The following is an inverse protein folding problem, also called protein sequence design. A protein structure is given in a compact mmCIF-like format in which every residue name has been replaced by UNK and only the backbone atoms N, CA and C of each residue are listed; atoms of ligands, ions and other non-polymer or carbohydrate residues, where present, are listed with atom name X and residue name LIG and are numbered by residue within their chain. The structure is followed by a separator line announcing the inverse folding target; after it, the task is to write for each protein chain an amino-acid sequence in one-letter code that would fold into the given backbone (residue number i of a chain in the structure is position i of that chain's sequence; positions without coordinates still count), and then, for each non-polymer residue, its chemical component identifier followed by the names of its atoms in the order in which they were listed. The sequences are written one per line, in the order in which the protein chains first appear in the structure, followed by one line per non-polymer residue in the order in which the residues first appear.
data_IF_958207007606
#
_entry.id   IF_958207007606
#
_cell.length_a   1.000
_cell.length_b   1.000
_cell.length_c   1.000
_cell.angle_alpha   90.00
_cell.angle_beta   90.00
_cell.angle_gamma   90.00
#
_symmetry.space_group_name_H-M   'P 1'
#
loop_
_entity.id
_entity.type
_entity.pdbx_description
1 polymer ?
#
# COMPACT_ATOMS: atom_id res chain seq x y z
N UNK A 1 18.15 16.45 2.58
CA UNK A 1 17.33 14.90 2.01
C UNK A 1 16.39 15.63 1.44
N UNK A 2 15.40 15.25 0.60
CA UNK A 2 14.28 15.44 0.10
C UNK A 2 13.68 14.58 0.62
N UNK A 3 12.65 14.60 1.47
CA UNK A 3 11.56 14.05 1.87
C UNK A 3 11.33 12.55 0.96
N UNK A 4 10.56 12.53 -0.01
CA UNK A 4 10.18 11.91 -1.10
C UNK A 4 11.55 10.83 -1.61
N UNK A 5 12.67 11.31 -2.00
CA UNK A 5 14.01 10.66 -1.74
C UNK A 5 14.40 9.76 -0.65
N UNK A 6 13.94 10.00 0.28
CA UNK A 6 14.47 9.65 1.48
C UNK A 6 13.81 8.67 1.77
N UNK A 7 12.49 8.40 1.47
CA UNK A 7 11.23 7.32 1.80
C UNK A 7 11.58 6.57 0.87
N UNK A 8 11.71 6.76 -0.55
CA UNK A 8 11.79 6.02 -1.55
C UNK A 8 13.24 4.91 -1.73
N UNK A 9 14.46 5.69 -1.15
CA UNK A 9 15.54 4.90 -0.31
C UNK A 9 15.20 4.17 0.44
N UNK A 10 14.79 4.01 2.01
CA UNK A 10 14.14 3.17 2.63
C UNK A 10 13.10 2.23 2.28
N UNK A 11 12.36 2.51 1.75
CA UNK A 11 11.46 1.70 1.17
C UNK A 11 11.93 0.52 -0.29
N UNK A 12 13.08 0.98 -0.64
CA UNK A 12 14.26 -0.21 -1.77
C UNK A 12 15.16 -0.44 -1.02
N UNK A 13 15.42 -0.20 0.03
CA UNK A 13 16.05 -1.24 0.73
C UNK A 13 15.55 -2.47 1.82
N UNK A 14 14.25 -1.67 2.49
CA UNK A 14 13.18 -2.71 3.32
C UNK A 14 13.19 -3.33 2.03
N UNK A 15 12.52 -3.43 1.34
CA UNK A 15 11.74 -4.48 0.53
C UNK A 15 12.94 -5.24 -1.04
N UNK A 16 14.11 -4.96 -0.50
CA UNK A 16 15.01 -4.81 -1.06
C UNK A 16 15.27 -6.94 -1.77
N UNK A 17 14.60 -7.70 -1.07
CA UNK A 17 14.88 -9.15 -0.83
C UNK A 17 13.32 -9.47 -2.07
N UNK A 18 12.39 -8.74 -1.53
CA UNK A 18 10.81 -8.82 -1.91
C UNK A 18 10.54 -8.83 -3.57
N UNK A 19 9.70 -9.35 -4.11
CA UNK A 19 9.27 -9.37 -5.39
C UNK A 19 8.13 -9.19 -5.19
N UNK A 20 7.16 -8.65 -6.35
CA UNK A 20 5.83 -8.79 -6.79
C UNK A 20 5.53 -10.15 -6.97
N UNK A 21 4.08 -10.31 -7.14
CA UNK A 21 3.38 -11.78 -7.84
C UNK A 21 3.58 -12.45 -8.78
N UNK A 22 4.52 -11.49 -10.01
CA UNK A 22 5.14 -12.60 -11.12
C UNK A 22 6.19 -12.59 -10.92
N UNK A 23 6.63 -12.81 -9.90
CA UNK A 23 8.19 -13.79 -9.15
C UNK A 23 9.12 -13.02 -10.14
N UNK A 24 9.39 -11.35 -10.86
CA UNK A 24 10.18 -10.72 -11.39
C UNK A 24 10.59 -9.28 -10.98
N UNK A 25 9.27 -8.55 -10.72
CA UNK A 25 9.56 -7.59 -10.78
C UNK A 25 9.87 -7.10 -9.08
N UNK A 26 11.11 -6.08 -8.93
CA UNK A 26 11.13 -5.74 -7.56
C UNK A 26 10.10 -5.19 -6.87
N UNK A 27 10.13 -5.39 -5.30
CA UNK A 27 8.79 -5.22 -4.86
C UNK A 27 8.95 -3.28 -4.80
N UNK A 28 9.37 -3.07 -4.48
CA UNK A 28 9.78 -1.74 -4.07
C UNK A 28 8.58 -0.42 -5.65
N UNK A 29 8.81 -1.25 -6.63
CA UNK A 29 8.32 -0.73 -7.59
C UNK A 29 7.26 -0.46 -7.77
N UNK A 30 6.15 -1.47 -6.36
CA UNK A 30 4.60 -1.12 -6.41
C UNK A 30 4.28 -0.14 -5.58
N UNK A 31 5.07 0.28 -4.13
CA UNK A 31 4.95 1.87 -3.44
C UNK A 31 5.63 2.66 -4.10
N UNK A 32 6.14 3.02 -5.74
CA UNK A 32 6.54 4.01 -6.51
C UNK A 32 5.47 4.37 -7.22
N UNK A 33 4.67 2.80 -7.75
CA UNK A 33 3.18 3.28 -8.17
C UNK A 33 2.09 3.88 -7.61
N UNK A 34 1.93 3.25 -6.50
CA UNK A 34 1.16 4.19 -5.47
C UNK A 34 1.50 5.38 -5.38
N UNK A 35 2.42 6.07 -5.17
CA UNK A 35 2.84 7.38 -5.07
C UNK A 35 2.74 8.34 -6.18
N UNK A 36 2.74 7.42 -7.45
CA UNK A 36 2.86 8.03 -9.02
C UNK A 36 1.74 8.18 -8.98
N UNK A 37 0.22 6.66 -8.78
CA UNK A 37 -1.22 6.97 -8.72
C UNK A 37 -1.58 8.09 -8.05
N UNK A 38 -0.96 8.58 -6.70
CA UNK A 38 -1.48 9.67 -5.90
C UNK A 38 -1.19 10.75 -6.41
N UNK A 39 0.02 11.16 -7.44
CA UNK A 39 0.89 12.37 -7.88
C UNK A 39 0.09 12.60 -9.12
N UNK A 40 -0.31 11.77 -9.92
CA UNK A 40 -0.52 12.06 -11.56
C UNK A 40 -1.67 12.02 -11.79
N UNK A 41 -2.80 10.77 -11.24
CA UNK A 41 -3.91 10.69 -11.43
C UNK A 41 -4.64 11.55 -10.23
N UNK A 42 -4.61 11.10 -8.84
CA UNK A 42 -4.91 12.10 -7.71
C UNK A 42 -5.11 13.52 -7.70
N UNK A 43 -3.53 14.36 -8.04
CA UNK A 43 -3.28 15.38 -8.57
C UNK A 43 -3.02 15.65 -6.59
N UNK A 44 -2.39 15.08 -5.74
CA UNK A 44 -1.61 14.93 -4.54
C UNK A 44 0.02 15.58 -4.78
N UNK A 45 0.33 16.72 -4.12
CA UNK A 45 1.33 17.06 -3.90
C UNK A 45 1.97 17.35 -2.54
N UNK A 46 1.00 16.84 -1.71
CA UNK A 46 1.55 16.64 -0.12
C UNK A 46 2.93 16.03 0.17
N UNK A 47 4.00 15.99 0.85
CA UNK A 47 5.42 15.20 0.53
C UNK A 47 4.98 14.35 1.35
N UNK A 48 3.78 14.45 2.49
CA UNK A 48 4.25 13.69 3.65
C UNK A 48 3.07 12.58 3.09
N UNK A 49 2.14 12.95 2.66
CA UNK A 49 1.20 11.76 2.03
C UNK A 49 1.82 10.51 1.01
N UNK A 50 2.53 11.40 -0.28
CA UNK A 50 3.12 10.66 -0.65
C UNK A 50 4.55 9.75 -0.56
N UNK A 51 5.19 10.20 0.45
CA UNK A 51 5.83 9.43 1.14
C UNK A 51 4.95 8.33 2.12
N UNK A 52 4.06 8.30 2.87
CA UNK A 52 3.87 7.80 3.79
C UNK A 52 3.34 6.64 2.27
N UNK A 53 3.07 6.91 1.31
CA UNK A 53 2.54 5.83 0.33
C UNK A 53 4.26 5.23 0.07
N UNK A 54 4.98 5.70 -0.12
CA UNK A 54 6.22 4.82 -0.14
C UNK A 54 6.51 4.23 0.37
N UNK A 55 5.60 3.74 1.89
CA UNK A 55 6.26 3.90 3.52
C UNK A 55 4.91 2.50 3.64
N UNK A 56 3.81 1.98 2.63
CA UNK A 56 3.09 2.12 3.21
C UNK A 56 2.62 0.73 3.56
N UNK A 57 3.47 -0.24 3.10
CA UNK A 57 3.68 -1.90 3.05
C UNK A 57 4.93 -1.77 4.18
N UNK A 58 6.03 -1.52 4.38
CA UNK A 58 7.19 -1.38 5.36
C UNK A 58 7.04 -2.30 6.29
N UNK A 59 6.06 -1.64 7.30
CA UNK A 59 5.75 -2.53 8.20
C UNK A 59 5.22 -3.56 8.57
N UNK A 60 3.83 -3.83 7.47
CA UNK A 60 3.65 -5.21 7.01
C UNK A 60 4.35 -6.07 6.30
N UNK A 61 5.43 -5.87 6.01
CA UNK A 61 5.94 -6.79 5.22
C UNK A 61 7.37 -6.82 5.67
N UNK A 62 8.09 -6.11 5.82
CA UNK A 62 9.39 -5.86 7.14
C UNK A 62 9.59 -5.99 7.89
N UNK A 63 10.81 -5.89 8.88
CA UNK A 63 11.31 -5.67 9.70
C UNK A 63 11.13 -4.32 10.29
N UNK A 64 10.42 -3.17 9.71
CA UNK A 64 10.42 -2.29 9.77
C UNK A 64 9.35 -1.63 11.57
N UNK A 65 9.65 -1.02 12.22
CA UNK A 65 8.92 -0.50 13.06
C UNK A 65 7.62 1.13 13.00
N UNK A 66 6.35 0.90 13.62
CA UNK A 66 6.15 2.30 13.39
C UNK A 66 7.17 3.27 14.41
N UNK A 67 7.78 3.15 15.03
CA UNK A 67 9.07 3.56 16.40
C UNK A 67 9.80 4.12 14.88
N UNK A 68 10.42 3.39 13.98
CA UNK A 68 11.45 3.72 12.72
C UNK A 68 10.42 4.30 12.31
N UNK A 69 9.56 4.84 11.47
CA UNK A 69 9.34 5.53 10.59
C UNK A 69 8.62 6.96 11.53
N UNK A 70 8.41 6.88 12.90
CA UNK A 70 8.00 8.24 13.26
C UNK A 70 9.35 8.95 13.55
N UNK A 71 10.41 8.13 14.19
CA UNK A 71 12.14 8.93 14.32
C UNK A 71 12.53 9.41 12.83
N UNK A 72 12.61 8.28 12.06
CA UNK A 72 12.94 8.76 10.66
C UNK A 72 12.04 10.10 9.63
N UNK A 73 10.73 9.79 10.21
CA UNK A 73 9.50 10.46 8.63
C UNK A 73 8.67 11.55 9.30
N UNK A 74 8.70 10.96 10.91
CA UNK A 74 7.98 12.46 11.61
C UNK A 74 6.39 11.50 12.23
N UNK A 75 5.38 11.83 12.95
CA UNK A 75 4.58 11.25 13.56
C UNK A 75 3.08 11.13 12.22
N UNK A 76 2.95 12.23 11.30
CA UNK A 76 1.86 12.22 10.64
C UNK A 76 2.19 10.95 9.64
N UNK A 77 3.32 10.61 9.15
CA UNK A 77 4.01 9.45 8.02
C UNK A 77 3.53 8.29 8.80
N UNK A 78 4.04 8.00 10.08
CA UNK A 78 3.79 6.83 11.07
C UNK A 78 2.27 6.81 11.36
N UNK A 79 1.85 7.79 11.29
CA UNK A 79 -0.11 7.59 11.67
C UNK A 79 -0.22 7.14 10.65
N UNK A 80 -0.19 7.27 9.25
CA UNK A 80 -0.52 7.17 8.10
C UNK A 80 -0.63 5.56 7.73
N UNK A 81 0.96 5.30 7.83
CA UNK A 81 1.60 3.82 7.27
C UNK A 81 0.75 2.77 8.23
N UNK A 82 0.60 3.37 9.95
CA UNK A 82 -0.33 2.66 10.53
C UNK A 82 -1.72 2.26 10.53
N UNK A 83 -2.54 3.27 9.68
CA UNK A 83 -3.82 2.90 9.59
C UNK A 83 -3.83 1.92 8.61
N UNK A 84 -2.35 1.90 7.55
CA UNK A 84 -2.81 1.13 6.35
C UNK A 84 -2.19 -0.33 6.48
N UNK A 85 -1.38 -0.60 7.75
CA UNK A 85 -1.12 -2.12 8.12
C UNK A 85 -1.80 -2.84 8.96
N UNK A 86 -2.01 -4.05 7.90
CA UNK A 86 -2.67 -5.26 8.30
C UNK A 86 -2.32 -5.83 9.29
N UNK A 87 -3.06 -6.14 10.73
CA UNK A 87 -2.54 -7.33 11.30
C UNK A 87 -2.29 -8.77 10.78
N UNK A 88 -1.44 -9.45 10.92
CA UNK A 88 -0.67 -10.54 10.37
C UNK A 88 -1.07 -11.37 11.08
N UNK A 89 -1.49 -11.30 12.22
CA UNK A 89 -2.02 -12.28 13.38
C UNK A 89 -3.24 -13.09 12.55
N UNK A 90 -4.27 -12.26 12.11
CA UNK A 90 -5.50 -12.86 11.14
C UNK A 90 -5.52 -13.37 10.28
N UNK A 91 -6.35 -14.55 10.07
CA UNK A 91 -6.51 -15.13 9.12
C UNK A 91 -6.49 -14.39 7.58
N UNK A 92 -6.15 -14.69 6.57
CA UNK A 92 -6.30 -14.30 4.81
C UNK A 92 -7.95 -13.68 5.00
N UNK A 93 -8.88 -14.38 5.49
CA UNK A 93 -10.12 -13.91 5.10
C UNK A 93 -10.50 -12.74 6.19
N UNK A 94 -10.12 -12.98 7.27
CA UNK A 94 -10.40 -12.02 8.78
C UNK A 94 -9.58 -10.61 7.81
N UNK A 95 -8.61 -10.76 7.76
CA UNK A 95 -8.23 -9.39 7.10
C UNK A 95 -8.87 -8.73 5.57
N UNK A 96 -9.33 -9.55 4.97
CA UNK A 96 -10.07 -9.14 4.39
C UNK A 96 -11.18 -8.62 4.47
N UNK A 97 -11.95 -9.23 5.42
CA UNK A 97 -12.91 -8.48 6.11
C UNK A 97 -13.17 -7.14 6.78
N UNK A 98 -12.01 -7.86 7.55
CA UNK A 98 -10.89 -6.17 8.48
C UNK A 98 -10.68 -4.86 7.43
N UNK A 99 -10.69 -5.05 6.43
CA UNK A 99 -10.56 -3.98 5.41
C UNK A 99 -11.36 -3.23 4.98
N UNK A 100 -12.55 -4.45 4.68
CA UNK A 100 -13.94 -3.30 4.78
C UNK A 100 -14.50 -3.42 5.29
N UNK A 101 -14.74 -3.22 6.63
CA UNK A 101 -14.87 -2.98 7.53
C UNK A 101 -14.19 -1.48 8.58
N UNK A 102 -12.94 -1.41 8.50
CA UNK A 102 -12.30 -0.80 8.78
C UNK A 102 -12.10 0.92 7.44
N UNK A 103 -12.13 0.77 6.26
CA UNK A 103 -12.05 1.44 5.52
C UNK A 103 -12.57 3.14 5.93
N UNK A 104 -14.20 2.68 6.53
CA UNK A 104 -14.70 3.82 6.87
C UNK A 104 -14.16 4.89 7.88
N UNK A 105 -13.21 4.33 8.34
CA UNK A 105 -12.60 4.68 9.88
C UNK A 105 -11.44 5.52 9.82
N UNK A 106 -10.67 5.50 8.33
CA UNK A 106 -9.44 5.84 7.93
C UNK A 106 -9.39 7.19 7.52
N UNK A 107 -8.18 7.74 8.37
CA UNK A 107 -8.60 9.46 8.01
C UNK A 107 -8.55 9.51 6.54
N UNK A 108 -8.50 10.52 5.92
CA UNK A 108 -8.55 11.08 4.55
C UNK A 108 -6.90 10.50 3.63
N UNK A 109 -5.77 10.83 4.77
CA UNK A 109 -4.72 10.78 3.86
C UNK A 109 -4.58 9.38 3.73
N UNK A 110 -5.09 8.51 4.64
CA UNK A 110 -4.84 7.30 4.63
C UNK A 110 -5.59 6.23 3.46
N UNK A 111 -6.74 7.10 3.71
CA UNK A 111 -7.68 7.20 2.10
C UNK A 111 -7.44 6.78 0.82
N UNK A 112 -6.49 7.73 0.81
CA UNK A 112 -6.10 8.35 -0.61
C UNK A 112 -5.35 7.08 -1.06
N UNK A 113 -4.16 7.18 -0.23
CA UNK A 113 -3.39 6.05 0.07
C UNK A 113 -3.99 4.62 -0.68
N UNK A 114 -5.33 4.47 0.27
CA UNK A 114 -5.63 2.82 0.82
C UNK A 114 -6.44 2.97 -1.35
N UNK A 115 -7.25 3.76 -1.91
CA UNK A 115 -7.76 3.89 -3.16
C UNK A 115 -6.41 3.80 -4.06
N UNK A 116 -5.40 4.55 -3.89
CA UNK A 116 -3.90 4.37 -4.90
C UNK A 116 -3.37 2.84 -4.66
N UNK A 117 -3.09 2.13 -3.89
CA UNK A 117 -2.94 0.68 -3.61
C UNK A 117 -3.94 -0.18 -4.20
N UNK A 118 -4.79 0.02 -4.13
CA UNK A 118 -5.82 -1.24 -4.80
C UNK A 118 -5.60 -0.81 -6.27
N UNK A 119 -5.87 0.46 -6.99
CA UNK A 119 -5.47 0.79 -8.04
C UNK A 119 -3.84 0.07 -8.89
N UNK A 120 -3.16 0.51 -8.15
CA UNK A 120 -1.97 -0.32 -8.50
C UNK A 120 -2.03 -1.66 -8.10
N UNK A 121 -2.74 -2.78 -7.44
CA UNK A 121 -2.95 -3.80 -7.47
C UNK A 121 -3.95 -4.27 -8.56
N UNK A 122 -4.97 -3.38 -9.11
CA UNK A 122 -6.00 -4.25 -10.02
C UNK A 122 -5.00 -3.70 -11.08
N UNK A 123 -4.41 -2.86 -11.44
CA UNK A 123 -3.65 -2.40 -12.92
C UNK A 123 -2.67 -3.57 -13.20
N UNK A 124 -1.76 -4.17 -12.02
CA UNK A 124 -0.73 -5.25 -12.50
C UNK A 124 -1.94 -6.61 -12.43
N UNK A 125 -2.82 -6.81 -11.58
CA UNK A 125 -3.51 -7.76 -12.02
C UNK A 125 -4.02 -7.93 -13.63
N UNK A 126 -4.65 -6.66 -14.05
CA UNK A 126 -5.29 -6.85 -15.48
C UNK A 126 -3.81 -6.69 -16.41
N UNK A 127 -2.66 -6.05 -16.43
CA UNK A 127 -1.34 -6.24 -17.02
C UNK A 127 -0.99 -8.03 -17.17
N UNK A 128 -0.33 -8.40 -15.70
CA UNK A 128 0.22 -9.53 -15.53
C UNK A 128 -0.04 -10.15 -14.38
N UNK A 129 -1.18 -10.87 -14.66
CA UNK A 129 -2.15 -12.09 -14.03
C UNK A 129 -1.06 -12.90 -12.97
N UNK A 130 -1.15 -13.06 -11.82
CA UNK A 130 -0.22 -14.14 -11.56
C UNK A 130 -0.11 -14.95 -11.31
N UNK A 131 0.76 -15.79 -11.75
CA UNK A 131 1.37 -17.17 -12.32
C UNK A 131 0.25 -18.16 -11.75
N UNK A 132 0.13 -17.92 -10.49
CA UNK A 132 -0.80 -19.34 -9.49
C UNK A 132 -2.27 -19.16 -9.36
N UNK A 133 -2.57 -18.11 -9.62
CA UNK A 133 -3.42 -17.16 -10.15
C UNK A 133 -4.88 -18.17 -11.13
N UNK A 134 -6.37 -18.44 -10.90
CA UNK A 134 -7.36 -18.49 -12.00
C UNK A 134 -8.12 -17.15 -12.28
N UNK A 135 -8.78 -17.52 -13.36
CA UNK A 135 -9.84 -16.51 -13.40
C UNK A 135 -10.95 -15.89 -12.41
N UNK A 136 -11.10 -16.86 -11.61
CA UNK A 136 -12.23 -16.59 -10.55
C UNK A 136 -11.43 -16.24 -9.29
N UNK A 137 -10.16 -16.47 -8.81
CA UNK A 137 -9.55 -15.73 -7.56
C UNK A 137 -9.17 -14.46 -8.01
N UNK A 138 -8.65 -13.69 -9.54
CA UNK A 138 -8.55 -12.65 -9.80
C UNK A 138 -9.88 -11.75 -9.94
N UNK A 139 -11.10 -12.22 -10.13
CA UNK A 139 -12.15 -12.31 -10.21
C UNK A 139 -12.79 -11.51 -8.71
N UNK A 140 -12.43 -12.39 -7.78
CA UNK A 140 -12.75 -12.31 -6.39
C UNK A 140 -11.90 -11.49 -5.58
N UNK A 141 -10.25 -11.13 -6.18
CA UNK A 141 -9.62 -10.15 -5.46
C UNK A 141 -10.24 -8.80 -6.32
N UNK A 142 -10.44 -8.28 -7.72
CA UNK A 142 -11.20 -7.18 -7.91
C UNK A 142 -12.73 -7.15 -7.18
N UNK A 143 -13.43 -7.78 -6.67
CA UNK A 143 -15.03 -8.20 -5.85
C UNK A 143 -14.68 -7.40 -4.74
N UNK A 144 -13.28 -7.62 -4.19
CA UNK A 144 -12.87 -7.36 -3.10
C UNK A 144 -12.38 -6.17 -2.54
N UNK A 145 -11.59 -5.69 -3.56
CA UNK A 145 -10.88 -4.12 -3.94
C UNK A 145 -12.82 -3.47 -4.18
N UNK A 146 -13.15 -3.54 -4.91
CA UNK A 146 -14.20 -2.54 -5.07
C UNK A 146 -14.93 -2.31 -3.69
N UNK A 147 -15.21 -3.62 -3.15
CA UNK A 147 -15.96 -3.79 -1.98
C UNK A 147 -15.04 -2.43 -0.83
N UNK A 148 -13.73 -3.15 -0.78
CA UNK A 148 -13.27 -1.72 0.14
C UNK A 148 -13.15 -0.77 -0.06
N UNK A 149 -13.23 -0.18 -1.45
CA UNK A 149 -13.26 1.51 -2.15
C UNK A 149 -14.52 2.12 -2.10
N UNK A 150 -15.30 1.03 -2.10
CA UNK A 150 -16.80 1.59 -1.77
C UNK A 150 -17.11 1.78 -0.36
N UNK A 151 -16.02 1.85 0.77
CA UNK A 151 -16.26 1.73 1.86
C UNK A 151 -15.56 3.21 2.50
N UNK A 152 -14.45 3.40 1.83
CA UNK A 152 -13.85 4.42 1.82
C UNK A 152 -14.49 6.11 1.95
N UNK A 153 -14.48 6.93 2.18
CA UNK A 153 -15.04 8.35 2.60
C UNK A 153 -14.23 9.54 2.51
#
# INVERSE_FOLDING_TARGET
MNLILKATQFSALKHQNQKRKDGKTPYVIHPISVAMILSEIGGIDDEEILSAALLHDTIEDTDTTADEIDREFGSKISSIVEELTDNKELSYSERKQFQINHAPNLSKEATLVKIADKTSNVTDLINEKPTDWDDARCKEYIDWAEAVINRCQ
#
